data_IF_179831776754
#
_entry.id   IF_179831776754
#
_cell.length_a   1.000
_cell.length_b   1.000
_cell.length_c   1.000
_cell.angle_alpha   90.00
_cell.angle_beta   90.00
_cell.angle_gamma   90.00
#
_symmetry.space_group_name_H-M   'P 1'
#
loop_
_entity.id
_entity.type
_entity.pdbx_description
1 polymer ?
#
# COMPACT_ATOMS: atom_id res chain seq x y z
N UNK A 1 2.44 -20.44 7.52
CA UNK A 1 2.94 -19.02 8.17
C UNK A 1 1.55 -17.95 7.42
N UNK A 2 0.85 -17.48 8.18
CA UNK A 2 -0.64 -16.94 7.83
C UNK A 2 0.21 -15.09 8.23
N UNK A 3 -0.12 -14.27 6.93
CA UNK A 3 -0.15 -12.94 7.32
C UNK A 3 -1.09 -12.38 8.02
N UNK A 4 -0.33 -12.49 9.19
CA UNK A 4 -1.04 -12.14 10.44
C UNK A 4 -1.36 -10.29 10.79
N UNK A 5 -0.56 -10.05 9.22
CA UNK A 5 -0.57 -8.41 8.71
C UNK A 5 -2.15 -8.24 8.28
N UNK A 6 -3.29 -8.11 9.26
CA UNK A 6 -4.27 -7.65 8.75
C UNK A 6 -4.63 -6.35 7.93
N UNK A 7 -3.57 -5.97 7.31
CA UNK A 7 -3.66 -5.04 6.24
C UNK A 7 -3.83 -5.37 4.89
N UNK A 8 -4.19 -6.26 4.24
CA UNK A 8 -4.46 -6.40 3.07
C UNK A 8 -5.98 -6.74 2.98
N UNK A 9 -6.66 -5.77 2.31
CA UNK A 9 -8.42 -6.35 1.80
C UNK A 9 -8.38 -6.59 0.23
N UNK A 10 -8.82 -7.60 -0.10
CA UNK A 10 -9.26 -7.98 -0.89
C UNK A 10 -10.52 -7.13 -1.62
N UNK A 11 -10.72 -6.15 -2.15
CA UNK A 11 -12.02 -5.57 -3.00
C UNK A 11 -12.15 -5.95 -4.08
N UNK A 12 -13.64 -6.15 -4.50
CA UNK A 12 -14.07 -6.81 -5.69
C UNK A 12 -14.88 -5.40 -6.40
N UNK A 13 -15.13 -4.64 -7.56
CA UNK A 13 -15.85 -4.19 -8.08
C UNK A 13 -16.11 -4.40 -9.54
N UNK A 14 -17.33 -3.81 -9.88
CA UNK A 14 -17.43 -4.46 -11.32
C UNK A 14 -17.16 -2.95 -11.77
N UNK A 15 -16.40 -2.82 -13.00
CA UNK A 15 -16.51 -1.39 -13.64
C UNK A 15 -16.62 -1.37 -15.12
N UNK A 16 -17.72 -1.07 -15.96
CA UNK A 16 -17.80 -1.05 -17.37
C UNK A 16 -18.25 -2.80 -17.50
N UNK A 17 -19.03 -3.68 -16.55
CA UNK A 17 -19.34 -4.74 -16.46
C UNK A 17 -18.13 -5.91 -16.73
N UNK A 18 -16.98 -5.32 -16.37
CA UNK A 18 -16.44 -6.87 -16.29
C UNK A 18 -15.86 -6.70 -14.67
N UNK A 19 -15.47 -7.86 -13.67
CA UNK A 19 -15.15 -8.02 -12.80
C UNK A 19 -13.52 -7.24 -12.45
N UNK A 20 -13.61 -6.77 -11.47
CA UNK A 20 -12.27 -5.56 -11.17
C UNK A 20 -11.81 -6.28 -9.94
N UNK A 21 -10.72 -6.98 -9.47
CA UNK A 21 -10.74 -7.43 -8.25
C UNK A 21 -9.37 -6.74 -7.92
N UNK A 22 -9.07 -5.80 -7.18
CA UNK A 22 -7.84 -5.04 -6.85
C UNK A 22 -7.61 -5.33 -5.10
N UNK A 23 -6.51 -5.29 -4.77
CA UNK A 23 -6.03 -5.48 -3.35
C UNK A 23 -6.30 -3.95 -2.72
N UNK A 24 -6.48 -3.85 -0.87
CA UNK A 24 -6.07 -2.57 -0.80
C UNK A 24 -5.29 -2.93 0.55
N UNK A 25 -3.87 -2.21 0.39
CA UNK A 25 -2.79 -2.78 1.59
C UNK A 25 -2.23 -1.48 2.13
N UNK A 26 -2.83 -1.56 3.71
CA UNK A 26 -3.32 -0.53 4.36
C UNK A 26 -1.54 -0.59 5.14
N UNK A 27 -0.81 0.45 4.69
CA UNK A 27 0.49 0.55 4.89
C UNK A 27 0.63 1.16 6.48
N UNK A 28 -0.50 1.97 7.37
CA UNK A 28 -0.64 2.72 8.15
C UNK A 28 0.01 2.05 9.87
N UNK A 29 0.19 0.99 9.88
CA UNK A 29 0.36 0.01 10.62
C UNK A 29 2.03 -0.32 10.60
N UNK A 30 2.58 -0.38 9.40
CA UNK A 30 3.92 -0.13 8.87
C UNK A 30 4.87 1.20 9.36
N UNK A 31 3.55 2.34 8.64
CA UNK A 31 4.20 3.68 9.06
C UNK A 31 4.47 4.21 10.77
N UNK A 32 3.92 3.81 11.05
CA UNK A 32 3.45 3.89 12.64
C UNK A 32 4.60 2.96 13.30
N UNK A 33 5.21 2.14 12.66
CA UNK A 33 6.22 1.35 13.36
C UNK A 33 7.10 1.73 12.73
N UNK A 34 7.53 2.50 11.65
CA UNK A 34 8.92 2.76 11.05
C UNK A 34 9.07 4.05 11.22
N UNK A 35 7.97 5.20 11.85
CA UNK A 35 8.15 6.50 12.21
C UNK A 35 8.18 6.41 13.50
N UNK A 36 8.17 5.39 14.38
CA UNK A 36 7.73 5.56 15.79
C UNK A 36 6.49 6.27 16.10
N UNK A 37 5.75 5.81 15.75
CA UNK A 37 4.32 6.93 15.87
C UNK A 37 4.08 8.51 15.20
N UNK A 38 5.37 8.97 14.88
CA UNK A 38 5.14 10.19 14.29
C UNK A 38 4.31 10.19 12.65
N UNK A 39 4.15 8.72 11.78
CA UNK A 39 2.80 9.01 10.76
C UNK A 39 2.40 7.45 11.23
N UNK A 40 1.43 7.21 10.58
CA UNK A 40 0.02 6.43 10.59
C UNK A 40 -1.06 6.90 11.88
N UNK A 41 -1.12 7.98 11.90
CA UNK A 41 -2.18 8.80 12.57
C UNK A 41 -2.87 10.22 11.91
N UNK A 42 -4.05 10.21 11.85
CA UNK A 42 -5.02 11.38 11.11
C UNK A 42 -5.72 10.24 9.17
N UNK A 43 -5.67 11.41 8.73
CA UNK A 43 -6.43 11.39 7.39
C UNK A 43 -5.26 10.50 6.95
N UNK A 44 -5.87 9.66 5.94
CA UNK A 44 -5.48 8.51 5.19
C UNK A 44 -6.17 8.29 3.77
N UNK A 45 -4.77 8.14 2.81
CA UNK A 45 -5.45 8.48 1.20
C UNK A 45 -5.05 7.23 0.60
N UNK A 46 -5.79 7.27 -0.69
CA UNK A 46 -4.78 5.62 -1.38
C UNK A 46 -4.22 6.55 -1.86
N UNK A 47 -2.18 6.51 -2.42
CA UNK A 47 -1.48 6.39 -2.53
C UNK A 47 -2.25 6.51 -4.84
N UNK A 48 -0.94 7.10 -4.89
CA UNK A 48 -1.62 7.33 -6.94
C UNK A 48 -0.31 6.44 -7.09
N UNK A 49 0.39 5.49 -6.67
CA UNK A 49 0.94 4.37 -6.80
C UNK A 49 0.34 3.47 -7.11
N UNK A 50 0.50 2.48 -8.34
CA UNK A 50 -0.96 1.59 -8.57
C UNK A 50 -0.06 0.47 -9.69
N UNK A 51 1.91 0.79 -9.20
CA UNK A 51 2.59 0.18 -9.99
C UNK A 51 2.41 -1.54 -9.28
N UNK A 52 1.91 -2.17 -8.03
CA UNK A 52 1.88 -3.57 -7.43
C UNK A 52 1.08 -3.85 -7.75
N UNK A 53 1.54 -5.16 -7.78
CA UNK A 53 0.39 -6.59 -8.15
C UNK A 53 0.80 -7.40 -7.70
N UNK A 54 -0.19 -7.90 -7.14
CA UNK A 54 0.00 -9.00 -5.89
C UNK A 54 -1.10 -10.39 -6.75
N UNK A 55 -0.24 -11.79 -6.90
CA UNK A 55 -0.69 -12.91 -7.19
C UNK A 55 -1.57 -13.31 -6.68
N UNK A 56 -2.95 -13.29 -6.55
CA UNK A 56 -3.78 -13.91 -5.59
C UNK A 56 -3.65 -15.65 -5.48
N UNK A 57 -3.49 -15.90 -4.25
CA UNK A 57 -3.93 -17.44 -4.13
C UNK A 57 -4.21 -18.17 -4.31
N UNK A 58 -5.56 -18.22 -4.21
CA UNK A 58 -6.65 -18.19 -4.63
C UNK A 58 -7.05 -18.54 -6.00
N UNK A 59 -7.24 -17.31 -6.91
CA UNK A 59 -7.64 -17.57 -8.38
C UNK A 59 -6.45 -17.91 -9.01
N UNK A 60 -5.22 -16.98 -8.68
CA UNK A 60 -4.00 -17.51 -9.57
C UNK A 60 -3.16 -16.10 -10.31
N UNK A 61 -4.76 -15.43 -10.28
CA UNK A 61 -4.54 -13.81 -10.91
C UNK A 61 -3.64 -12.57 -10.37
N UNK A 62 -3.13 -11.93 -11.14
CA UNK A 62 -2.14 -11.28 -10.99
C UNK A 62 -3.16 -9.92 -10.81
N UNK A 63 -3.47 -9.22 -9.59
CA UNK A 63 -4.98 -8.45 -9.04
C UNK A 63 -3.86 -6.95 -8.50
N UNK A 64 -4.46 -5.88 -8.89
CA UNK A 64 -3.49 -4.86 -8.82
C UNK A 64 -3.90 -4.39 -6.83
N UNK A 65 -2.72 -3.84 -6.76
CA UNK A 65 -2.83 -3.26 -5.50
C UNK A 65 -2.39 -2.06 -5.11
N UNK A 66 -3.07 -1.39 -4.76
CA UNK A 66 -3.75 -0.16 -4.09
C UNK A 66 -3.00 0.00 -2.79
N UNK A 67 -1.78 0.84 -2.75
CA UNK A 67 -1.48 1.20 -1.11
C UNK A 67 -1.77 2.51 -0.34
N UNK A 68 -2.87 2.18 0.65
CA UNK A 68 -3.29 3.14 1.08
C UNK A 68 -1.89 3.77 2.51
N UNK A 69 -1.79 5.42 2.45
CA UNK A 69 -0.72 5.57 3.34
C UNK A 69 -1.46 7.21 3.83
N UNK A 70 -0.85 7.61 4.75
CA UNK A 70 -1.01 8.60 5.89
C UNK A 70 -0.91 9.84 4.97
N UNK A 71 -1.62 10.92 4.69
CA UNK A 71 -2.26 11.96 3.88
C UNK A 71 -1.25 12.80 3.96
N UNK A 72 -0.69 12.81 5.23
CA UNK A 72 0.69 13.50 5.52
C UNK A 72 2.70 13.26 4.14
N UNK A 73 2.59 11.87 4.28
CA UNK A 73 3.34 10.97 3.45
C UNK A 73 2.58 11.18 1.79
N UNK A 74 1.53 11.28 1.35
CA UNK A 74 1.33 11.56 0.14
C UNK A 74 1.70 12.69 -0.79
N UNK A 75 1.53 13.90 0.65
CA UNK A 75 1.66 15.22 0.34
C UNK A 75 3.19 15.45 0.63
N UNK A 76 4.21 14.67 1.12
CA UNK A 76 5.66 15.05 1.08
C UNK A 76 6.08 14.39 0.08
N UNK A 77 5.34 13.23 -0.83
CA UNK A 77 5.89 12.78 -1.83
C UNK A 77 5.62 13.67 -3.46
N UNK A 78 4.49 14.63 -3.06
CA UNK A 78 4.31 15.45 -3.66
C UNK A 78 5.32 16.75 -3.54
N UNK A 79 5.58 16.85 -2.67
CA UNK A 79 6.55 18.12 -2.04
C UNK A 79 8.02 17.86 -2.48
N UNK A 80 8.41 19.25 -3.06
CA UNK A 80 10.19 19.01 -3.27
C UNK A 80 10.95 18.84 -2.32
N UNK A 81 10.94 18.55 -1.28
CA UNK A 81 12.13 18.34 -0.27
C UNK A 81 11.71 16.95 0.29
N UNK A 82 12.90 16.18 0.71
CA UNK A 82 13.01 15.04 1.61
C UNK A 82 12.85 14.52 2.58
N UNK A 83 12.00 14.46 2.84
CA UNK A 83 11.06 14.03 4.34
C UNK A 83 11.57 13.49 4.56
N UNK A 84 11.41 13.27 6.05
CA UNK A 84 11.51 11.79 6.83
C UNK A 84 9.95 10.94 6.82
N UNK A 85 8.66 11.50 6.33
CA UNK A 85 8.19 10.91 5.35
C UNK A 85 7.84 9.70 3.97
N UNK A 86 9.03 10.65 3.25
CA UNK A 86 9.48 9.46 2.16
C UNK A 86 10.52 8.68 2.65
N UNK A 87 11.48 8.54 3.22
CA UNK A 87 12.32 7.61 3.96
C UNK A 87 11.44 6.78 4.43
N UNK A 88 10.27 6.64 5.45
CA UNK A 88 9.56 5.89 5.98
C UNK A 88 8.25 5.11 4.90
N UNK A 89 7.98 6.05 3.98
CA UNK A 89 7.24 5.30 2.91
C UNK A 89 8.17 4.65 1.67
N UNK A 90 9.08 4.78 1.33
CA UNK A 90 10.24 3.79 0.76
C UNK A 90 10.31 2.98 1.69
N UNK A 91 11.18 2.62 2.58
CA UNK A 91 10.65 1.31 3.72
C UNK A 91 9.68 0.64 4.09
N UNK A 92 8.28 1.26 3.61
CA UNK A 92 7.19 0.43 3.29
C UNK A 92 7.46 -0.17 2.13
N UNK A 93 7.66 0.39 1.16
CA UNK A 93 7.95 -0.05 -0.56
C UNK A 93 8.44 -1.19 0.06
N UNK A 94 9.44 -1.17 0.25
CA UNK A 94 10.65 -2.25 0.21
C UNK A 94 10.08 -3.37 1.14
N UNK A 95 9.29 -3.15 2.05
CA UNK A 95 9.01 -4.35 2.70
C UNK A 95 7.85 -5.16 2.18
N UNK A 96 6.96 -4.25 1.67
CA UNK A 96 6.32 -5.12 0.07
C UNK A 96 6.87 -5.85 -0.75
N UNK A 97 7.70 -5.24 -1.25
CA UNK A 97 8.80 -6.27 -2.29
C UNK A 97 9.30 -7.30 -1.31
N UNK A 98 9.68 -7.11 0.00
CA UNK A 98 9.78 -8.48 1.14
C UNK A 98 8.74 -9.82 1.04
N UNK A 99 7.67 -9.25 1.06
CA UNK A 99 6.42 -9.42 0.99
C UNK A 99 6.04 -10.71 -0.20
N UNK A 100 6.56 -10.22 -1.08
CA UNK A 100 6.28 -10.96 -2.75
C UNK A 100 5.39 -9.99 -3.51
N UNK A 101 5.20 -8.69 -3.15
CA UNK A 101 4.40 -7.78 -4.07
C UNK A 101 5.42 -7.54 -5.34
N UNK A 102 4.85 -7.72 -6.67
CA UNK A 102 5.42 -7.42 -8.05
C UNK A 102 5.23 -6.07 -8.32
N UNK A 103 6.60 -5.38 -8.59
CA UNK A 103 6.30 -3.70 -9.38
C UNK A 103 6.32 -4.28 -10.76
N UNK A 104 5.64 -3.69 -11.44
CA UNK A 104 5.19 -3.81 -13.15
C UNK A 104 6.23 -2.72 -13.60
#
# INVERSE_FOLDING_TARGET
MYYDDINVTKRKTITNGAKYDFFIYDMLSLERKLSNGKFGKGETVISKIKDFKMQDDESGEMLEVKLRCSKRIDDAMDGIEPSESMEVFTKCLEELENRGLVRD
#
